data_IF_839750152939
#
_entry.id   IF_839750152939
#
_cell.length_a   1.000
_cell.length_b   1.000
_cell.length_c   1.000
_cell.angle_alpha   90.00
_cell.angle_beta   90.00
_cell.angle_gamma   90.00
#
_symmetry.space_group_name_H-M   'P 1'
#
loop_
_entity.id
_entity.type
_entity.pdbx_description
1 polymer ?
#
# COMPACT_ATOMS: atom_id res chain seq x y z
N UNK A 1 -41.78 35.78 -8.13
CA UNK A 1 -40.57 35.79 -8.09
C UNK A 1 -39.84 35.00 -7.70
N UNK A 2 -38.96 33.72 -8.95
CA UNK A 2 -38.33 32.75 -8.39
C UNK A 2 -37.02 33.39 -7.71
N UNK A 3 -36.83 32.83 -5.91
CA UNK A 3 -35.46 33.13 -5.22
C UNK A 3 -34.72 32.27 -6.11
N UNK A 4 -33.09 32.90 -6.41
CA UNK A 4 -32.01 32.47 -7.00
C UNK A 4 -31.41 31.41 -5.92
N UNK A 5 -31.07 30.29 -6.44
CA UNK A 5 -30.36 29.16 -4.97
C UNK A 5 -28.65 29.96 -4.98
N UNK A 6 -28.51 29.56 -3.87
CA UNK A 6 -27.38 30.27 -3.02
C UNK A 6 -26.12 29.44 -3.46
N UNK A 7 -25.11 30.37 -3.64
CA UNK A 7 -23.54 29.49 -4.09
C UNK A 7 -22.86 28.56 -2.84
N UNK A 8 -23.25 28.57 -2.02
CA UNK A 8 -22.57 28.28 -0.81
C UNK A 8 -22.71 26.49 -0.67
N UNK A 9 -23.67 26.06 -1.53
CA UNK A 9 -24.18 24.90 -0.93
C UNK A 9 -23.03 23.64 -2.20
N UNK A 10 -22.67 24.38 -3.24
CA UNK A 10 -21.54 23.54 -3.91
C UNK A 10 -20.39 23.57 -3.88
N UNK A 11 -20.10 24.24 -3.20
CA UNK A 11 -18.81 24.16 -2.30
C UNK A 11 -18.00 22.70 -0.96
N UNK A 12 -19.44 22.52 -0.06
CA UNK A 12 -19.27 21.42 0.51
C UNK A 12 -19.55 19.85 -0.16
N UNK A 13 -20.48 20.00 -1.31
CA UNK A 13 -20.77 18.70 -1.99
C UNK A 13 -19.46 18.58 -2.24
N UNK A 14 -18.65 19.34 -3.43
CA UNK A 14 -17.56 19.06 -4.03
C UNK A 14 -16.44 18.34 -3.48
N UNK A 15 -16.13 19.30 -2.08
CA UNK A 15 -15.25 18.61 -0.90
C UNK A 15 -16.08 17.23 -0.18
N UNK A 16 -17.04 16.86 0.02
CA UNK A 16 -17.79 15.85 0.22
C UNK A 16 -17.69 14.59 -1.07
N UNK A 17 -17.47 14.95 -2.35
CA UNK A 17 -17.23 13.75 -3.58
C UNK A 17 -15.69 13.60 -3.26
N UNK A 18 -14.81 14.82 -3.53
CA UNK A 18 -13.27 14.71 -3.03
C UNK A 18 -12.85 13.33 -2.00
N UNK A 19 -13.13 13.49 -1.18
CA UNK A 19 -13.22 12.87 0.35
C UNK A 19 -14.03 11.19 -0.09
N UNK A 20 -14.85 11.21 -0.76
CA UNK A 20 -15.51 10.01 -0.60
C UNK A 20 -14.62 9.38 -2.45
N UNK A 21 -14.56 9.72 -2.89
CA UNK A 21 -13.06 9.49 -3.95
C UNK A 21 -12.33 8.88 -3.44
N UNK A 22 -11.69 9.77 -2.68
CA UNK A 22 -10.39 9.03 -1.63
C UNK A 22 -10.07 8.19 -1.02
N UNK A 23 -11.21 7.91 -0.27
CA UNK A 23 -11.94 6.72 0.13
C UNK A 23 -12.28 5.67 -0.18
N UNK A 24 -12.81 6.20 -1.86
CA UNK A 24 -13.08 4.39 -2.81
C UNK A 24 -11.74 3.65 -3.49
N UNK A 25 -10.87 4.76 -3.87
CA UNK A 25 -8.77 4.63 -3.77
C UNK A 25 -8.75 4.02 -2.85
N UNK A 26 -8.62 4.48 -1.81
CA UNK A 26 -8.62 3.42 -0.70
C UNK A 26 -8.79 1.98 -0.52
N UNK A 27 -10.07 2.06 -0.72
CA UNK A 27 -10.55 0.46 -0.71
C UNK A 27 -10.39 -0.26 -1.51
N UNK A 28 -10.47 0.47 -3.54
CA UNK A 28 -9.72 -0.24 -4.24
C UNK A 28 -8.36 -0.86 -3.91
N UNK A 29 -7.30 -0.15 -3.39
CA UNK A 29 -5.99 0.01 -2.69
C UNK A 29 -5.93 -1.25 -1.66
N UNK A 30 -6.38 -1.32 -0.88
CA UNK A 30 -6.88 -2.43 0.13
C UNK A 30 -6.84 -3.68 -0.11
N UNK A 31 -8.24 -3.35 -1.32
CA UNK A 31 -8.38 -5.29 -2.02
C UNK A 31 -7.60 -5.30 -3.28
N UNK A 32 -6.41 -4.66 -3.56
CA UNK A 32 -5.84 -5.12 -4.70
C UNK A 32 -4.60 -5.57 -3.83
N UNK A 33 -4.22 -4.74 -2.64
CA UNK A 33 -3.01 -5.07 -1.91
C UNK A 33 -3.30 -6.73 -1.31
N UNK A 34 -4.33 -6.71 -0.74
CA UNK A 34 -4.50 -8.14 0.37
C UNK A 34 -4.80 -9.06 -0.85
N UNK A 35 -5.10 -8.85 -2.29
CA UNK A 35 -5.26 -10.51 -3.46
C UNK A 35 -3.76 -10.39 -3.67
N UNK A 36 -2.84 -9.73 -3.84
CA UNK A 36 -1.64 -9.48 -3.87
C UNK A 36 -0.59 -10.34 -2.99
N UNK A 37 -0.73 -9.98 -1.50
CA UNK A 37 -0.72 -10.75 -0.61
C UNK A 37 -1.05 -12.04 -0.50
N UNK A 38 -2.37 -12.48 -0.98
CA UNK A 38 -2.77 -13.99 -0.52
C UNK A 38 -2.27 -14.57 -1.67
N UNK A 39 -2.08 -14.06 -2.74
CA UNK A 39 -1.66 -14.75 -4.07
C UNK A 39 0.32 -14.59 -3.89
N UNK A 40 1.10 -14.25 -3.37
CA UNK A 40 2.11 -14.15 -3.24
C UNK A 40 2.27 -15.33 -1.83
N UNK A 41 1.41 -15.61 -0.79
CA UNK A 41 1.71 -16.19 0.38
C UNK A 41 1.58 -17.92 -0.45
N UNK A 42 0.46 -17.89 -0.94
CA UNK A 42 -0.47 -18.81 -1.79
C UNK A 42 1.27 -19.67 -2.51
N UNK A 43 1.79 -18.49 -3.96
CA UNK A 43 2.74 -19.12 -4.34
C UNK A 43 4.28 -19.57 -3.83
N UNK A 44 4.20 -18.70 -2.34
CA UNK A 44 5.56 -19.00 -1.07
C UNK A 44 5.23 -20.83 -0.81
N UNK A 45 4.11 -20.79 -0.25
CA UNK A 45 3.89 -22.45 0.37
C UNK A 45 4.03 -22.74 -0.44
N UNK A 46 3.26 -23.23 -2.18
CA UNK A 46 3.39 -23.69 -3.20
C UNK A 46 4.63 -24.28 -3.54
N UNK A 47 5.73 -23.31 -3.30
CA UNK A 47 7.62 -23.50 -4.10
C UNK A 47 7.54 -24.11 -2.77
N UNK A 48 7.52 -23.67 -1.16
CA UNK A 48 8.62 -24.61 -0.16
C UNK A 48 7.75 -25.77 -0.07
N UNK A 49 6.46 -26.17 -0.45
CA UNK A 49 6.08 -27.93 -0.75
C UNK A 49 6.55 -28.59 -1.93
N UNK A 50 7.00 -28.01 -2.98
CA UNK A 50 7.67 -28.38 -3.56
C UNK A 50 9.26 -28.99 -3.55
N UNK A 51 9.80 -27.83 -2.87
CA UNK A 51 11.31 -28.28 -2.41
C UNK A 51 11.60 -27.44 -2.75
N UNK A 52 11.59 -26.06 -3.53
CA UNK A 52 12.06 -25.12 -4.38
C UNK A 52 12.63 -24.24 -3.57
N UNK A 53 12.48 -23.90 -2.34
CA UNK A 53 12.81 -23.27 -1.47
C UNK A 53 12.74 -23.59 0.08
N UNK A 54 13.33 -23.42 0.97
CA UNK A 54 13.25 -23.96 2.48
C UNK A 54 13.13 -22.47 3.10
N UNK A 55 12.23 -22.62 3.97
CA UNK A 55 11.62 -22.04 5.39
C UNK A 55 12.93 -21.04 5.82
N UNK A 56 13.54 -21.50 6.17
CA UNK A 56 14.85 -20.64 6.67
C UNK A 56 15.59 -20.15 5.48
N UNK A 57 15.75 -20.73 4.19
CA UNK A 57 16.57 -19.78 3.31
C UNK A 57 15.42 -18.74 3.27
N UNK A 58 13.84 -18.27 2.76
CA UNK A 58 13.13 -17.52 2.58
C UNK A 58 12.98 -16.70 4.00
N UNK A 59 13.44 -16.61 5.29
CA UNK A 59 13.53 -16.30 6.11
C UNK A 59 14.72 -15.30 6.56
N UNK A 60 16.05 -15.90 6.15
CA UNK A 60 17.21 -15.32 5.76
C UNK A 60 16.82 -14.14 4.87
N UNK A 61 16.41 -14.46 3.95
CA UNK A 61 16.36 -13.52 2.54
C UNK A 61 16.00 -12.46 3.25
N UNK A 62 14.44 -12.26 4.09
CA UNK A 62 13.45 -11.26 4.38
C UNK A 62 14.75 -10.45 5.21
N UNK A 63 14.99 -10.91 6.15
CA UNK A 63 16.07 -10.34 6.98
C UNK A 63 17.32 -9.42 6.36
N UNK A 64 17.84 -10.23 5.53
CA UNK A 64 18.79 -9.16 4.75
C UNK A 64 18.56 -8.39 3.58
N UNK A 65 17.14 -8.29 3.13
CA UNK A 65 16.21 -7.43 2.35
C UNK A 65 15.87 -6.10 3.29
N UNK A 66 15.35 -6.25 4.76
CA UNK A 66 15.21 -5.42 5.84
C UNK A 66 16.29 -4.74 6.10
N UNK A 67 17.32 -5.22 6.73
CA UNK A 67 18.94 -4.47 6.69
C UNK A 67 19.04 -3.63 5.96
N UNK A 68 18.96 -3.81 4.38
CA UNK A 68 19.23 -3.07 3.12
C UNK A 68 18.32 -2.01 3.33
N UNK A 69 17.65 -2.34 3.35
CA UNK A 69 16.39 -1.28 3.59
C UNK A 69 16.89 -0.09 4.73
N UNK A 70 17.11 -0.81 5.68
CA UNK A 70 17.38 0.45 7.50
C UNK A 70 18.72 0.96 6.31
N UNK A 71 20.14 0.32 6.21
CA UNK A 71 20.91 0.92 5.25
C UNK A 71 20.77 1.72 4.06
N UNK A 72 19.87 1.52 3.72
CA UNK A 72 19.73 2.72 2.82
C UNK A 72 18.89 4.12 3.05
N UNK A 73 17.76 3.74 4.57
CA UNK A 73 17.01 4.95 4.70
C UNK A 73 18.49 5.94 5.11
N UNK A 74 18.75 4.90 6.26
CA UNK A 74 20.31 5.57 7.00
C UNK A 74 20.67 6.61 6.20
N UNK A 75 21.74 5.96 5.19
CA UNK A 75 22.63 6.82 4.50
C UNK A 75 21.84 7.94 3.20
N UNK A 76 20.25 7.31 3.14
CA UNK A 76 19.30 8.95 2.73
C UNK A 76 19.10 10.19 3.48
N UNK A 77 19.44 9.89 5.17
CA UNK A 77 18.83 10.77 6.33
C UNK A 77 20.51 11.37 6.90
N UNK A 78 21.47 10.43 6.41
CA UNK A 78 22.38 10.84 6.79
C UNK A 78 23.47 11.45 5.24
N UNK A 79 23.85 13.10 4.78
CA UNK A 79 24.25 13.49 3.65
C UNK A 79 25.92 13.08 4.41
N UNK A 80 26.50 12.23 3.81
CA UNK A 80 27.72 12.39 4.10
C UNK A 80 28.68 13.64 4.33
N UNK A 81 29.46 13.93 5.23
CA UNK A 81 30.65 15.38 5.13
C UNK A 81 31.63 15.44 4.46
#
# INVERSE_FOLDING_TARGET
MPRKPSPAASSSAASALDHLNLVAKLADLKEDHYRTLLTLSAVTELLIDKGLISPEELERRINTLDSELDELIGASLHPMP
#
